data_IF_073452192382
#
_entry.id   IF_073452192382
#
_cell.length_a   1.000
_cell.length_b   1.000
_cell.length_c   1.000
_cell.angle_alpha   90.00
_cell.angle_beta   90.00
_cell.angle_gamma   90.00
#
_symmetry.space_group_name_H-M   'P 1'
#
loop_
_entity.id
_entity.type
_entity.pdbx_description
1 polymer ?
#
# COMPACT_ATOMS: atom_id res chain seq x y z
N UNK A 1 -30.53 16.32 13.69
CA UNK A 1 -30.12 15.61 15.02
C UNK A 1 -28.71 15.31 15.40
N UNK A 2 -28.44 15.15 16.41
CA UNK A 2 -26.84 14.58 16.94
C UNK A 2 -26.35 12.73 17.25
N UNK A 3 -25.29 12.87 16.37
CA UNK A 3 -25.20 11.28 16.11
C UNK A 3 -23.60 10.98 17.15
N UNK A 4 -24.19 10.39 18.03
CA UNK A 4 -23.06 9.59 18.84
C UNK A 4 -22.77 8.50 18.53
N UNK A 5 -21.26 8.16 18.50
CA UNK A 5 -20.79 7.20 18.68
C UNK A 5 -19.06 7.34 19.13
N UNK A 6 -18.57 5.73 19.73
CA UNK A 6 -17.47 5.77 19.62
C UNK A 6 -16.46 5.95 18.59
N UNK A 7 -15.19 6.35 18.95
CA UNK A 7 -13.88 6.11 18.62
C UNK A 7 -13.21 4.90 18.33
N UNK A 8 -13.03 4.62 17.29
CA UNK A 8 -12.48 3.28 17.13
C UNK A 8 -11.19 2.82 17.48
N UNK A 9 -10.31 4.02 17.99
CA UNK A 9 -9.35 3.97 18.03
C UNK A 9 -8.81 4.03 19.88
N UNK A 10 -9.57 5.45 20.55
CA UNK A 10 -9.13 5.23 22.09
C UNK A 10 -10.95 5.04 22.96
N UNK A 11 -11.72 4.57 21.94
CA UNK A 11 -13.18 4.49 22.63
C UNK A 11 -13.80 5.33 22.76
N UNK A 12 -13.35 6.94 23.15
CA UNK A 12 -14.27 7.74 23.29
C UNK A 12 -15.26 8.00 23.06
N UNK A 13 -16.51 8.67 23.54
CA UNK A 13 -17.67 9.30 22.86
C UNK A 13 -17.66 10.28 22.24
N UNK A 14 -17.55 10.56 21.07
CA UNK A 14 -18.14 11.38 20.22
C UNK A 14 -19.45 12.14 19.62
N UNK A 15 -20.00 13.45 19.51
CA UNK A 15 -21.06 13.36 19.57
C UNK A 15 -20.58 14.96 17.65
N UNK A 16 -21.26 14.54 16.45
CA UNK A 16 -21.29 15.38 15.77
C UNK A 16 -23.41 15.47 15.13
N UNK A 17 -22.92 16.55 14.77
CA UNK A 17 -24.23 17.02 13.67
C UNK A 17 -24.08 15.60 12.60
N UNK A 18 -25.42 15.64 12.42
CA UNK A 18 -25.68 14.81 11.65
C UNK A 18 -25.58 15.13 10.14
N UNK A 19 -25.40 16.78 9.91
CA UNK A 19 -25.18 17.95 8.83
C UNK A 19 -24.02 17.11 7.93
N UNK A 20 -22.91 16.62 9.19
CA UNK A 20 -21.51 16.03 8.89
C UNK A 20 -21.40 14.84 8.54
N UNK A 21 -22.33 14.05 8.66
CA UNK A 21 -22.56 12.65 8.16
C UNK A 21 -21.85 12.38 6.71
N UNK A 22 -20.76 11.27 6.82
CA UNK A 22 -19.90 11.30 5.17
C UNK A 22 -18.84 11.83 5.52
N UNK A 23 -18.63 12.67 6.14
CA UNK A 23 -17.43 13.63 6.15
C UNK A 23 -16.17 13.01 6.85
N UNK A 24 -14.82 13.31 6.55
CA UNK A 24 -14.10 13.39 7.35
C UNK A 24 -13.88 14.33 8.69
N UNK A 25 -14.06 13.74 9.76
CA UNK A 25 -13.82 13.84 11.46
C UNK A 25 -12.17 13.45 11.82
N UNK A 26 -11.61 14.53 13.24
CA UNK A 26 -10.88 14.22 13.37
C UNK A 26 -11.16 13.64 15.19
N UNK A 27 -10.95 12.76 15.86
CA UNK A 27 -11.22 12.38 16.95
C UNK A 27 -10.44 13.88 18.25
N UNK A 28 -11.07 14.56 18.44
CA UNK A 28 -10.45 15.51 19.84
C UNK A 28 -9.47 14.95 21.02
N UNK A 29 -9.93 13.15 20.77
CA UNK A 29 -8.48 12.85 22.43
C UNK A 29 -7.87 11.75 21.15
N UNK A 30 -8.00 11.49 20.62
CA UNK A 30 -6.63 10.71 20.09
C UNK A 30 -6.18 10.97 18.82
N UNK A 31 -6.63 12.37 18.16
CA UNK A 31 -6.23 12.85 16.73
C UNK A 31 -6.32 11.45 15.73
N UNK A 32 -7.16 10.76 15.85
CA UNK A 32 -7.42 9.61 14.78
C UNK A 32 -8.64 10.29 13.70
N UNK A 33 -8.09 10.31 12.36
CA UNK A 33 -9.05 9.99 11.33
C UNK A 33 -10.00 9.24 11.57
N UNK A 34 -11.36 9.77 10.54
CA UNK A 34 -12.58 8.90 11.07
C UNK A 34 -13.46 9.56 9.78
N UNK A 35 -14.28 9.02 9.48
CA UNK A 35 -15.71 8.82 8.97
C UNK A 35 -16.66 8.75 9.58
N UNK A 36 -17.51 10.35 9.43
CA UNK A 36 -18.72 9.86 10.58
C UNK A 36 -20.06 9.16 10.01
N UNK A 37 -20.34 8.20 11.07
CA UNK A 37 -21.21 7.23 10.28
C UNK A 37 -22.76 8.13 10.47
N UNK A 38 -23.42 7.58 9.41
CA UNK A 38 -25.09 8.01 9.24
C UNK A 38 -25.79 7.35 10.09
N UNK A 39 -25.62 6.72 11.43
CA UNK A 39 -26.63 6.28 12.26
C UNK A 39 -26.11 6.04 13.38
N UNK A 40 -26.83 6.27 14.75
CA UNK A 40 -26.39 5.89 16.03
C UNK A 40 -25.93 4.45 16.72
N UNK A 41 -25.85 3.74 15.85
CA UNK A 41 -25.88 2.49 16.05
C UNK A 41 -24.76 1.27 14.74
N UNK A 42 -24.27 2.26 13.91
CA UNK A 42 -23.64 1.81 13.11
C UNK A 42 -22.05 1.60 13.04
N UNK A 43 -21.64 0.57 13.59
CA UNK A 43 -20.50 0.30 13.68
C UNK A 43 -19.77 1.27 13.32
N UNK A 44 -18.90 1.86 13.54
CA UNK A 44 -17.68 3.11 12.37
C UNK A 44 -16.59 1.67 11.87
N UNK A 45 -17.22 1.77 10.54
CA UNK A 45 -15.55 1.30 10.34
C UNK A 45 -14.34 2.03 9.90
N UNK A 46 -13.64 1.53 10.39
CA UNK A 46 -11.97 1.86 10.25
C UNK A 46 -12.30 2.21 8.72
N UNK A 47 -11.54 3.49 8.35
CA UNK A 47 -11.20 3.70 7.02
C UNK A 47 -9.80 3.43 7.29
N UNK A 48 -9.38 2.48 7.01
CA UNK A 48 -8.50 2.17 6.32
C UNK A 48 -7.54 3.16 5.63
N UNK A 49 -7.41 3.98 5.46
CA UNK A 49 -6.23 5.00 4.39
C UNK A 49 -6.26 4.44 3.53
N UNK A 50 -6.80 4.67 2.10
CA UNK A 50 -6.80 4.35 0.67
C UNK A 50 -4.80 4.20 0.83
N UNK A 51 -4.78 2.31 0.49
CA UNK A 51 -3.40 1.94 0.32
C UNK A 51 -3.15 2.78 -0.69
N UNK A 52 -2.60 3.92 -1.02
CA UNK A 52 -2.01 4.23 -1.75
C UNK A 52 -1.34 3.16 -2.72
N UNK A 53 -2.07 2.98 -3.51
CA UNK A 53 -1.43 1.89 -4.96
C UNK A 53 -0.88 2.96 -4.68
N UNK A 54 1.05 2.94 -4.37
CA UNK A 54 2.39 3.33 -4.41
C UNK A 54 2.47 2.95 -6.57
N UNK A 55 1.74 3.78 -6.88
CA UNK A 55 1.85 3.71 -8.46
C UNK A 55 3.47 4.63 -8.05
N UNK A 56 4.40 4.15 -9.01
CA UNK A 56 5.40 4.62 -9.06
C UNK A 56 6.70 5.14 -8.41
N UNK A 57 7.47 3.54 -7.84
CA UNK A 57 8.71 3.63 -8.00
C UNK A 57 8.65 2.35 -9.05
N UNK A 58 7.96 1.06 -9.06
CA UNK A 58 8.15 -0.03 -9.70
C UNK A 58 8.35 0.28 -11.65
N UNK A 59 8.81 1.67 -11.50
CA UNK A 59 9.26 1.36 -13.31
C UNK A 59 10.33 0.99 -13.65
N UNK A 60 11.30 1.82 -12.68
CA UNK A 60 12.92 1.17 -12.91
C UNK A 60 13.14 -0.21 -12.76
N UNK A 61 13.48 -0.29 -11.33
CA UNK A 61 12.91 -1.45 -11.43
C UNK A 61 12.65 -2.90 -11.89
N UNK A 62 12.13 -2.58 -12.62
CA UNK A 62 11.10 -3.95 -13.09
C UNK A 62 11.63 -4.21 -14.69
N UNK A 63 12.19 -2.80 -14.77
CA UNK A 63 12.74 -2.46 -16.37
C UNK A 63 14.32 -2.47 -16.13
N UNK A 64 15.01 -2.51 -14.98
CA UNK A 64 16.66 -2.80 -14.61
C UNK A 64 16.75 -4.13 -14.55
N UNK A 65 15.51 -5.18 -13.33
CA UNK A 65 16.02 -6.62 -13.37
C UNK A 65 15.00 -7.57 -13.82
N UNK A 66 14.11 -6.99 -14.30
CA UNK A 66 12.87 -8.10 -15.31
C UNK A 66 13.27 -8.23 -16.66
N UNK A 67 13.50 -7.34 -16.78
CA UNK A 67 13.50 -7.00 -18.69
C UNK A 67 14.42 -7.12 -18.93
N UNK A 68 15.80 -6.83 -18.55
CA UNK A 68 17.34 -7.46 -18.34
C UNK A 68 17.47 -8.90 -18.36
N UNK A 69 17.04 -9.43 -17.60
CA UNK A 69 17.40 -10.75 -17.84
C UNK A 69 16.84 -11.84 -18.70
N UNK A 70 15.84 -11.14 -19.79
CA UNK A 70 15.31 -12.04 -20.32
C UNK A 70 16.47 -11.77 -21.94
N UNK A 71 17.09 -11.03 -21.41
CA UNK A 71 18.60 -10.66 -22.24
C UNK A 71 19.28 -11.74 -22.11
N UNK A 72 19.97 -12.44 -21.07
CA UNK A 72 20.20 -13.60 -20.38
C UNK A 72 19.69 -14.84 -21.07
N UNK A 73 18.52 -14.62 -20.82
CA UNK A 73 18.01 -16.12 -21.20
C UNK A 73 17.60 -16.13 -22.88
N UNK A 74 17.80 -15.70 -23.28
CA UNK A 74 17.11 -15.75 -25.46
C UNK A 74 18.57 -16.52 -25.93
N UNK A 75 18.56 -17.89 -26.87
CA UNK A 75 18.44 -18.72 -27.39
C UNK A 75 20.18 -18.18 -28.31
N UNK A 76 19.97 -16.71 -28.75
CA UNK A 76 21.16 -15.94 -29.14
C UNK A 76 21.83 -15.95 -28.60
N UNK A 77 21.88 -15.76 -27.20
CA UNK A 77 23.01 -15.23 -26.12
C UNK A 77 23.40 -16.62 -25.26
N UNK A 78 23.00 -17.63 -25.37
CA UNK A 78 23.02 -18.60 -24.16
C UNK A 78 24.67 -19.39 -24.86
N UNK A 79 25.17 -19.13 -26.09
CA UNK A 79 26.35 -19.72 -26.05
C UNK A 79 27.16 -18.41 -25.32
N UNK A 80 27.22 -17.36 -25.40
CA UNK A 80 28.14 -16.47 -25.18
C UNK A 80 28.47 -16.78 -23.84
N UNK A 81 27.16 -16.89 -23.03
CA UNK A 81 26.24 -16.91 -21.41
C UNK A 81 27.34 -18.41 -20.68
N UNK A 82 27.35 -19.42 -21.75
CA UNK A 82 27.98 -20.94 -21.25
C UNK A 82 29.31 -20.32 -21.38
N UNK A 83 30.16 -19.68 -22.21
CA UNK A 83 31.55 -19.64 -22.15
C UNK A 83 31.86 -18.87 -21.48
N UNK A 84 31.11 -17.68 -20.77
CA UNK A 84 31.59 -16.63 -19.44
C UNK A 84 31.78 -18.03 -18.48
N UNK A 85 30.74 -18.37 -18.42
CA UNK A 85 30.27 -18.96 -17.22
C UNK A 85 31.50 -20.07 -16.90
N UNK A 86 31.72 -20.84 -18.71
CA UNK A 86 32.76 -22.06 -18.21
C UNK A 86 34.01 -21.17 -18.08
N UNK A 87 34.84 -20.14 -18.83
CA UNK A 87 35.77 -19.38 -18.29
C UNK A 87 36.13 -18.60 -16.96
N UNK A 88 35.03 -18.68 -16.28
CA UNK A 88 34.86 -17.99 -15.30
C UNK A 88 34.99 -19.50 -13.95
N UNK A 89 34.42 -20.43 -14.26
CA UNK A 89 34.52 -21.52 -13.83
C UNK A 89 35.76 -22.01 -13.52
N UNK A 90 36.61 -22.50 -14.59
CA UNK A 90 38.12 -22.51 -15.04
C UNK A 90 39.22 -21.58 -14.41
N UNK A 91 38.84 -20.35 -13.96
CA UNK A 91 39.70 -19.16 -13.71
C UNK A 91 39.71 -19.46 -12.13
N UNK A 92 38.68 -19.54 -11.35
CA UNK A 92 38.31 -19.27 -9.90
C UNK A 92 38.15 -20.81 -8.98
N UNK A 93 38.11 -21.92 -9.81
CA UNK A 93 38.21 -23.18 -9.27
C UNK A 93 38.75 -23.91 -9.75
#
# INVERSE_FOLDING_TARGET
MTIQFNCPNCNAVIAFADKHCGKRAICTTCGQRLIIPSGDREKTRKVKAPREQVESLGGFYRAVFVDSFKLFTNSENATGLAFIITAVCLKFF
#
